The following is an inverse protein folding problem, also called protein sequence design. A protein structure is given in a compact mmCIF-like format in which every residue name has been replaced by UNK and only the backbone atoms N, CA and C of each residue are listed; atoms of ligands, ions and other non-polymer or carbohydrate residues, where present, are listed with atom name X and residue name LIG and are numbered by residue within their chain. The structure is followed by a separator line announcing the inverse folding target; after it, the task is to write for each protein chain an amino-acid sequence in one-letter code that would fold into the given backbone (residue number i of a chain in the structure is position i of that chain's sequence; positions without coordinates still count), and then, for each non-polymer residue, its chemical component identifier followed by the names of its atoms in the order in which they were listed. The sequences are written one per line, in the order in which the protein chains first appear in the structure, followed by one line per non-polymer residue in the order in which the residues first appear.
data_IF_395628259122
#
_entry.id   IF_395628259122
#
_cell.length_a   1.000
_cell.length_b   1.000
_cell.length_c   1.000
_cell.angle_alpha   90.00
_cell.angle_beta   90.00
_cell.angle_gamma   90.00
#
_symmetry.space_group_name_H-M   'P 1'
#
loop_
_entity.id
_entity.type
_entity.pdbx_description
1 polymer ?
#
# COMPACT_ATOMS: atom_id res chain seq x y z
N UNK A 1 -10.17 -13.09 32.30
CA UNK A 1 -9.22 -12.29 32.52
C UNK A 1 -8.16 -12.12 31.67
N UNK A 2 -8.61 -12.07 30.24
CA UNK A 2 -7.23 -12.13 29.31
C UNK A 2 -6.80 -10.56 28.95
N UNK A 3 -4.97 -10.70 29.87
CA UNK A 3 -4.24 -9.50 29.06
C UNK A 3 -3.95 -9.58 27.89
N UNK A 4 -4.57 -9.19 26.77
CA UNK A 4 -4.35 -9.35 25.51
C UNK A 4 -3.83 -8.25 25.29
N UNK A 5 -2.19 -7.93 26.21
CA UNK A 5 -1.11 -7.09 25.62
C UNK A 5 -1.38 -6.52 24.16
N UNK A 6 -1.32 -5.40 24.30
CA UNK A 6 -1.31 -4.55 22.83
C UNK A 6 -0.19 -5.40 22.14
N UNK A 7 -0.47 -5.87 21.14
CA UNK A 7 0.33 -6.27 19.66
C UNK A 7 0.61 -4.77 19.31
N UNK A 8 1.64 -4.16 19.64
CA UNK A 8 2.21 -2.75 18.77
C UNK A 8 1.95 -3.54 17.10
N UNK A 9 1.25 -3.32 15.93
CA UNK A 9 0.52 -3.14 15.15
C UNK A 9 2.12 -3.44 14.50
N UNK A 10 2.95 -4.54 14.00
CA UNK A 10 3.86 -4.93 13.67
C UNK A 10 4.01 -5.63 12.15
N UNK A 11 2.59 -5.85 11.66
CA UNK A 11 2.28 -6.01 10.29
C UNK A 11 2.34 -4.98 9.14
N UNK A 12 2.59 -5.07 7.80
CA UNK A 12 2.30 -4.33 6.99
C UNK A 12 0.52 -3.82 6.96
N UNK A 13 0.35 -2.55 6.37
CA UNK A 13 -0.67 -1.83 6.65
C UNK A 13 -1.97 -2.92 5.55
N UNK A 14 -2.66 -3.03 5.58
CA UNK A 14 -3.91 -3.49 4.63
C UNK A 14 -4.55 -2.54 3.88
N UNK A 15 -4.81 -2.00 2.61
CA UNK A 15 -6.09 -1.33 1.89
C UNK A 15 -6.60 -2.27 0.37
N UNK A 16 -8.00 -1.80 0.55
CA UNK A 16 -8.62 -2.32 -0.95
C UNK A 16 -9.01 -0.42 -0.95
N UNK A 17 -8.71 -0.41 -2.65
CA UNK A 17 -9.36 0.63 -3.07
C UNK A 17 -10.77 0.05 -4.11
N UNK A 18 -11.95 0.54 -3.87
CA UNK A 18 -12.86 0.09 -4.79
C UNK A 18 -12.88 0.67 -6.33
N UNK A 19 -13.09 -0.27 -6.90
CA UNK A 19 -13.11 0.37 -8.86
C UNK A 19 -11.36 0.50 -9.13
N UNK A 20 -11.78 0.72 -10.80
CA UNK A 20 -10.61 0.80 -11.39
C UNK A 20 -9.94 2.14 -11.47
N UNK A 21 -8.46 1.42 -10.97
CA UNK A 21 -7.64 2.86 -10.44
C UNK A 21 -6.78 2.83 -12.04
N UNK A 22 -6.25 4.13 -12.39
CA UNK A 22 -5.55 4.50 -13.84
C UNK A 22 -4.09 3.94 -13.28
N UNK A 23 -3.29 3.57 -13.90
CA UNK A 23 -1.80 3.30 -13.64
C UNK A 23 -0.96 4.41 -13.65
N UNK A 24 -0.82 5.31 -13.75
CA UNK A 24 -0.14 6.72 -12.99
C UNK A 24 -0.21 7.04 -11.58
N UNK A 25 -1.69 7.31 -11.55
CA UNK A 25 -2.04 7.45 -10.33
C UNK A 25 -1.80 5.92 -9.09
N UNK A 26 -1.88 5.06 -9.34
CA UNK A 26 -1.14 3.86 -8.58
C UNK A 26 0.12 4.11 -8.26
N UNK A 27 0.73 4.09 -9.65
CA UNK A 27 2.88 4.54 -9.55
C UNK A 27 3.07 5.76 -8.47
N UNK A 28 2.00 6.99 -8.55
CA UNK A 28 2.55 8.00 -8.27
C UNK A 28 2.46 7.81 -6.76
N UNK A 29 1.19 7.19 -6.25
CA UNK A 29 0.91 6.57 -4.89
C UNK A 29 1.97 6.08 -4.20
N UNK A 30 2.41 4.36 -4.78
CA UNK A 30 3.22 4.03 -4.45
C UNK A 30 4.62 4.50 -4.17
N UNK A 31 4.98 5.70 -5.19
CA UNK A 31 5.89 6.25 -4.86
C UNK A 31 6.40 7.24 -3.89
N UNK A 32 4.89 7.58 -3.14
CA UNK A 32 4.79 8.68 -2.41
C UNK A 32 5.24 7.54 -1.33
N UNK A 33 4.52 6.35 -0.63
CA UNK A 33 4.42 5.60 0.19
C UNK A 33 6.09 5.00 0.49
N UNK A 34 6.83 4.91 -0.45
CA UNK A 34 7.94 4.16 -0.82
C UNK A 34 9.02 5.46 -0.02
N UNK A 35 9.07 6.34 -0.62
CA UNK A 35 9.32 8.14 0.18
C UNK A 35 9.28 7.62 1.60
N UNK A 36 7.79 7.78 2.25
CA UNK A 36 7.23 7.64 3.75
C UNK A 36 8.10 6.74 4.29
N UNK A 37 8.33 5.05 4.03
CA UNK A 37 8.53 4.31 4.75
C UNK A 37 10.50 4.28 4.74
N UNK A 38 10.62 4.83 3.64
CA UNK A 38 12.55 4.82 3.25
C UNK A 38 12.35 5.89 4.89
N UNK A 39 12.10 7.24 5.17
CA UNK A 39 11.74 8.54 6.17
C UNK A 39 11.46 7.53 7.13
N UNK A 40 11.20 6.38 7.41
CA UNK A 40 10.52 5.94 8.76
C UNK A 40 9.47 6.63 9.58
N UNK A 41 8.75 6.98 8.07
CA UNK A 41 7.39 8.08 8.72
C UNK A 41 6.18 7.44 8.40
N UNK A 42 6.10 6.09 7.24
CA UNK A 42 4.73 5.16 7.37
C UNK A 42 5.22 3.82 7.09
N UNK A 43 4.41 3.02 7.89
CA UNK A 43 4.77 1.61 8.00
C UNK A 43 4.71 0.73 6.32
N UNK A 44 4.86 -0.30 6.02
CA UNK A 44 4.84 -1.33 5.03
C UNK A 44 2.94 -1.02 4.69
N UNK A 45 2.63 -1.71 3.25
CA UNK A 45 1.92 -1.45 2.93
C UNK A 45 1.10 -2.93 1.73
N UNK A 46 0.20 -3.36 1.93
CA UNK A 46 -0.49 -4.63 1.02
C UNK A 46 -1.58 -3.29 0.51
N UNK A 47 -1.61 -2.77 -0.60
CA UNK A 47 -2.37 -2.38 -1.45
C UNK A 47 -3.46 -3.10 -2.85
N UNK A 48 -4.81 -3.45 -2.16
CA UNK A 48 -5.68 -4.65 -3.47
C UNK A 48 -5.55 -3.33 -4.25
N UNK A 49 -5.81 -3.48 -5.94
CA UNK A 49 -6.04 -2.25 -6.52
C UNK A 49 -6.61 -3.03 -8.07
N UNK A 50 -7.23 -2.41 -8.25
CA UNK A 50 -7.58 -2.89 -10.24
C UNK A 50 -7.32 -1.99 -10.87
N UNK A 51 -6.64 -2.45 -12.32
CA UNK A 51 -6.65 -1.03 -13.22
C UNK A 51 -7.77 -1.53 -14.05
N UNK A 52 -7.95 -0.56 -15.33
CA UNK A 52 -8.24 -0.56 -16.22
C UNK A 52 -7.89 -1.10 -17.07
N UNK A 53 -7.82 -1.76 -18.44
CA UNK A 53 -7.08 -2.63 -19.13
C UNK A 53 -5.66 -1.92 -19.61
N UNK A 54 -4.81 -2.31 -19.53
CA UNK A 54 -3.60 -1.66 -19.75
C UNK A 54 -2.51 -2.94 -20.26
N UNK A 55 -1.79 -2.33 -21.26
CA UNK A 55 -0.26 -3.08 -21.48
C UNK A 55 0.88 -2.71 -20.81
N UNK A 56 2.01 -3.31 -19.78
CA UNK A 56 2.76 -2.85 -19.56
C UNK A 56 4.05 -3.70 -19.97
N UNK A 57 4.88 -2.82 -20.42
CA UNK A 57 6.31 -3.27 -20.90
C UNK A 57 7.14 -2.88 -19.95
N UNK A 58 7.78 -3.73 -19.11
CA UNK A 58 9.07 -4.09 -18.14
C UNK A 58 9.87 -3.55 -19.05
N UNK A 59 11.23 -3.17 -17.76
CA UNK A 59 12.35 -2.60 -17.93
C UNK A 59 13.42 -3.75 -17.72
#
# INVERSE_FOLDING_TARGET
MNDSASIAETGPEWVTHEGPLPYDRALAAMQDRLAAIRAGAAPELVWLVEHPPLYTAGT
#
